data_IF_221413389021
#
_entry.id   IF_221413389021
#
_cell.length_a   1.000
_cell.length_b   1.000
_cell.length_c   1.000
_cell.angle_alpha   90.00
_cell.angle_beta   90.00
_cell.angle_gamma   90.00
#
_symmetry.space_group_name_H-M   'P 1'
#
loop_
_entity.id
_entity.type
_entity.pdbx_description
1 polymer ?
#
# COMPACT_ATOMS: atom_id res chain seq x y z
N UNK A 1 -7.14 -5.69 10.49
CA UNK A 1 -6.22 -4.77 10.68
C UNK A 1 -5.28 -5.54 11.36
N UNK A 2 -5.17 -6.97 12.12
CA UNK A 2 -3.98 -7.79 12.71
C UNK A 2 -2.87 -7.82 12.09
N UNK A 3 -2.99 -8.62 10.40
CA UNK A 3 -2.44 -9.10 9.50
C UNK A 3 -0.99 -7.71 9.08
N UNK A 4 -1.68 -6.78 9.09
CA UNK A 4 -0.33 -5.08 8.97
C UNK A 4 0.35 -5.51 9.99
N UNK A 5 -0.01 -5.44 11.53
CA UNK A 5 0.92 -5.21 12.27
C UNK A 5 1.66 -6.14 12.72
N UNK A 6 1.13 -7.37 12.17
CA UNK A 6 1.89 -8.51 12.49
C UNK A 6 2.84 -8.64 11.52
N UNK A 7 2.61 -7.68 10.20
CA UNK A 7 3.71 -7.72 9.46
C UNK A 7 4.93 -6.66 9.76
N UNK A 8 4.57 -5.72 10.26
CA UNK A 8 5.43 -4.56 11.04
C UNK A 8 6.03 -5.02 12.30
N UNK A 9 5.73 -5.79 12.97
CA UNK A 9 6.11 -7.01 14.33
C UNK A 9 7.26 -7.72 13.77
N UNK A 10 6.88 -8.37 13.03
CA UNK A 10 8.06 -9.16 11.76
C UNK A 10 9.45 -8.42 11.78
N UNK A 11 8.43 -7.51 10.65
CA UNK A 11 9.95 -6.30 10.67
C UNK A 11 10.68 -5.69 12.28
N UNK A 12 10.13 -5.19 12.79
CA UNK A 12 10.82 -4.59 14.12
C UNK A 12 11.56 -5.65 15.09
N UNK A 13 11.31 -6.91 15.03
CA UNK A 13 12.05 -7.52 15.29
C UNK A 13 13.46 -8.07 14.63
N UNK A 14 13.16 -8.03 13.26
CA UNK A 14 14.67 -7.99 12.50
C UNK A 14 15.32 -6.75 12.64
N UNK A 15 14.76 -5.19 12.89
CA UNK A 15 15.35 -4.07 13.21
C UNK A 15 16.31 -4.05 14.94
N UNK A 16 15.62 -4.63 15.90
CA UNK A 16 15.72 -4.77 17.17
C UNK A 16 17.13 -5.22 17.33
N UNK A 17 17.42 -5.84 16.73
CA UNK A 17 19.32 -5.69 17.64
C UNK A 17 20.14 -4.83 16.93
N UNK A 18 19.93 -3.96 15.37
CA UNK A 18 20.04 -3.26 15.06
C UNK A 18 20.51 -1.67 15.96
N UNK A 19 19.00 -1.28 16.88
CA UNK A 19 19.09 -0.78 17.67
C UNK A 19 19.68 -0.42 18.72
N UNK A 20 19.46 -1.71 19.10
CA UNK A 20 20.47 -1.99 20.75
C UNK A 20 22.15 -2.00 20.13
N UNK A 21 22.18 -2.32 18.86
CA UNK A 21 23.40 -2.21 18.76
C UNK A 21 24.24 -0.61 18.89
N UNK A 22 23.45 0.16 18.05
CA UNK A 22 23.50 1.45 18.17
C UNK A 22 23.36 2.18 19.62
N UNK A 23 22.35 1.98 20.33
CA UNK A 23 22.13 2.19 21.48
C UNK A 23 23.54 1.89 22.40
N UNK A 24 23.87 1.10 22.42
CA UNK A 24 24.92 0.96 22.61
C UNK A 24 26.46 1.78 22.47
N UNK A 25 26.35 1.84 21.41
CA UNK A 25 27.63 2.70 20.73
C UNK A 25 27.72 3.89 20.67
N UNK A 26 26.23 4.60 20.66
CA UNK A 26 26.05 5.63 21.60
C UNK A 26 25.98 6.48 22.55
N UNK A 27 25.92 5.14 23.22
CA UNK A 27 25.87 5.20 25.08
C UNK A 27 28.07 5.18 25.44
N UNK A 28 28.32 4.31 24.52
CA UNK A 28 29.69 4.19 24.80
C UNK A 28 30.66 5.20 24.32
N UNK A 29 29.92 6.27 23.28
CA UNK A 29 30.21 7.69 22.51
C UNK A 29 30.31 8.39 23.26
N UNK A 30 29.41 8.94 24.23
CA UNK A 30 29.05 9.85 25.50
C UNK A 30 29.22 9.60 26.66
N UNK A 31 29.29 8.40 27.16
CA UNK A 31 30.21 8.17 28.22
C UNK A 31 31.41 8.56 28.72
N UNK A 32 32.15 8.97 27.67
CA UNK A 32 33.73 9.50 27.41
C UNK A 32 32.91 11.27 27.91
N UNK A 33 32.47 12.08 27.67
CA UNK A 33 32.06 13.59 27.34
C UNK A 33 31.22 13.55 28.80
N UNK A 34 30.62 12.58 29.18
CA UNK A 34 30.07 12.67 30.43
C UNK A 34 31.31 12.82 31.47
N UNK A 35 32.02 12.40 31.68
CA UNK A 35 33.10 12.35 32.87
C UNK A 35 33.81 13.65 32.57
N UNK A 36 33.52 14.31 31.32
CA UNK A 36 33.96 15.64 31.43
C UNK A 36 32.46 16.70 31.91
N UNK A 37 33.28 17.57 32.91
CA UNK A 37 32.35 18.18 33.72
C UNK A 37 31.72 19.70 33.18
N UNK A 38 32.15 19.53 31.62
CA UNK A 38 31.74 20.65 30.60
C UNK A 38 30.51 20.42 29.60
N UNK A 39 30.13 18.92 29.64
CA UNK A 39 29.29 18.74 28.63
C UNK A 39 27.45 18.50 29.22
N UNK A 40 26.99 19.19 28.21
CA UNK A 40 25.73 18.91 29.41
C UNK A 40 25.10 18.26 28.14
N UNK A 41 25.03 16.48 28.29
CA UNK A 41 24.68 15.88 27.66
C UNK A 41 23.60 14.66 28.24
N UNK A 42 22.62 15.41 28.86
CA UNK A 42 21.59 14.57 29.61
C UNK A 42 21.15 13.27 29.05
N UNK A 43 20.37 13.66 27.46
CA UNK A 43 20.27 13.21 26.70
C UNK A 43 20.39 11.68 26.59
N UNK A 44 21.96 11.64 26.89
CA UNK A 44 22.73 10.08 27.01
C UNK A 44 23.11 9.66 28.19
N UNK A 45 22.66 10.40 29.40
CA UNK A 45 22.90 9.87 30.68
C UNK A 45 22.79 8.62 31.23
N UNK A 46 21.77 7.88 30.80
CA UNK A 46 21.33 6.69 31.05
C UNK A 46 21.30 5.96 29.83
N UNK A 47 21.53 4.20 30.11
CA UNK A 47 21.32 3.56 28.87
C UNK A 47 19.60 3.98 28.32
N UNK A 48 18.27 3.67 29.56
CA UNK A 48 17.45 4.39 28.75
C UNK A 48 17.12 5.35 27.99
N UNK A 49 18.06 6.19 28.51
CA UNK A 49 17.62 7.50 27.51
C UNK A 49 18.41 7.69 26.62
N UNK A 50 19.65 6.93 26.38
CA UNK A 50 20.41 6.78 24.87
C UNK A 50 19.40 5.93 23.83
N UNK A 51 18.76 5.03 24.83
CA UNK A 51 18.03 4.38 23.97
C UNK A 51 16.86 4.82 23.01
N UNK A 52 16.16 5.62 24.05
CA UNK A 52 15.34 6.85 23.40
C UNK A 52 15.33 7.47 22.13
N UNK A 53 16.58 8.44 22.68
CA UNK A 53 17.50 9.00 21.94
C UNK A 53 17.93 8.50 20.98
N UNK A 54 18.43 7.11 20.55
CA UNK A 54 18.64 6.44 19.47
C UNK A 54 17.50 6.40 18.70
N UNK A 55 16.03 5.76 19.25
CA UNK A 55 14.88 5.67 18.36
C UNK A 55 14.72 6.58 17.84
N UNK A 56 14.72 7.90 19.07
CA UNK A 56 13.86 9.26 18.44
C UNK A 56 15.02 9.92 17.08
N UNK A 57 16.82 8.99 16.72
CA UNK A 57 17.42 9.79 15.71
C UNK A 57 16.70 8.67 14.42
N UNK A 58 16.03 7.48 14.57
CA UNK A 58 15.63 6.78 13.85
C UNK A 58 14.74 7.13 12.95
N UNK A 59 13.76 8.16 13.86
CA UNK A 59 12.35 8.68 13.80
C UNK A 59 13.20 9.86 12.64
N UNK A 60 14.55 10.04 12.38
CA UNK A 60 15.14 11.48 11.70
C UNK A 60 14.70 12.46 12.56
N UNK A 61 14.47 12.48 13.85
CA UNK A 61 14.16 13.33 14.90
C UNK A 61 15.06 13.46 15.54
N UNK A 62 16.54 14.44 15.22
CA UNK A 62 17.63 14.76 16.12
C UNK A 62 17.78 15.50 16.73
N UNK A 63 18.35 15.87 17.89
CA UNK A 63 18.77 17.11 18.44
C UNK A 63 20.29 17.27 18.22
N UNK A 64 20.64 18.31 17.58
CA UNK A 64 22.10 18.63 17.12
C UNK A 64 23.16 18.82 18.30
N UNK A 65 22.57 19.65 18.82
CA UNK A 65 22.69 20.19 20.41
C UNK A 65 23.83 19.74 21.14
N UNK A 66 23.55 18.22 21.37
CA UNK A 66 24.46 17.75 21.93
C UNK A 66 25.69 16.74 21.16
N UNK A 67 25.56 16.47 20.08
CA UNK A 67 26.74 16.29 19.09
C UNK A 67 27.77 17.62 19.18
N UNK A 68 27.62 19.03 18.99
CA UNK A 68 28.45 20.14 18.67
C UNK A 68 29.31 20.29 19.99
N UNK A 69 28.84 19.36 21.11
CA UNK A 69 29.63 19.57 22.51
C UNK A 69 30.86 18.36 22.43
N UNK A 70 30.64 17.85 21.70
CA UNK A 70 31.76 16.65 21.63
C UNK A 70 32.97 17.60 20.64
N UNK A 71 34.11 17.23 21.37
CA UNK A 71 35.46 17.90 21.12
C UNK A 71 36.45 16.73 19.97
N UNK A 72 37.09 17.49 19.25
CA UNK A 72 38.11 16.53 18.72
C UNK A 72 37.43 15.41 18.22
N UNK A 73 38.30 14.31 18.49
CA UNK A 73 38.03 12.62 17.42
C UNK A 73 36.61 12.49 17.57
N UNK A 74 35.82 12.72 18.81
CA UNK A 74 34.83 12.32 19.27
C UNK A 74 33.45 12.69 18.77
N UNK A 75 33.51 13.79 18.10
CA UNK A 75 32.55 14.70 16.61
C UNK A 75 32.71 14.14 15.48
N UNK A 76 34.04 13.40 14.84
CA UNK A 76 33.90 12.93 13.66
C UNK A 76 33.52 11.77 13.94
N UNK A 77 33.40 11.02 14.72
CA UNK A 77 32.96 9.57 14.81
C UNK A 77 31.52 9.74 14.99
N UNK A 78 31.16 10.48 16.37
CA UNK A 78 29.59 10.80 16.18
C UNK A 78 28.92 10.96 15.32
N UNK A 79 29.39 12.09 14.06
CA UNK A 79 28.86 12.07 13.06
C UNK A 79 28.63 10.72 11.95
N UNK A 80 29.67 10.60 11.72
CA UNK A 80 29.95 8.81 11.37
C UNK A 80 29.05 7.97 11.47
N UNK A 81 28.80 8.06 13.09
CA UNK A 81 27.91 6.72 13.56
C UNK A 81 26.18 7.31 13.27
N UNK A 82 26.02 8.56 13.17
CA UNK A 82 24.76 9.18 13.07
C UNK A 82 24.25 8.81 11.35
N UNK A 83 25.42 9.35 10.34
CA UNK A 83 25.06 9.07 9.59
C UNK A 83 24.90 8.15 8.65
N UNK A 84 25.97 6.37 8.76
CA UNK A 84 25.91 5.21 8.89
C UNK A 84 24.26 4.89 10.05
N UNK A 85 24.56 4.97 10.91
CA UNK A 85 23.23 4.66 11.67
C UNK A 85 21.89 5.00 10.87
N UNK A 86 21.47 6.46 10.69
CA UNK A 86 20.10 6.90 9.83
C UNK A 86 20.08 6.34 8.38
N UNK A 87 21.29 6.41 7.46
CA UNK A 87 21.52 5.62 6.09
C UNK A 87 21.30 4.65 5.97
N UNK A 88 21.87 3.81 6.82
CA UNK A 88 21.81 1.85 7.02
C UNK A 88 20.21 1.98 7.49
N UNK A 89 19.45 2.52 8.21
CA UNK A 89 18.10 2.40 8.94
C UNK A 89 16.94 2.58 7.49
N UNK A 90 17.08 3.90 7.03
CA UNK A 90 16.10 4.06 5.65
C UNK A 90 16.72 3.20 4.67
N UNK A 91 17.41 2.27 4.33
CA UNK A 91 18.18 1.41 2.96
C UNK A 91 17.05 0.47 3.96
N UNK A 92 17.56 -0.16 5.13
CA UNK A 92 17.13 -1.59 5.61
C UNK A 92 15.43 -1.44 5.44
N UNK A 93 14.81 -0.31 6.30
CA UNK A 93 13.37 -0.01 6.61
C UNK A 93 12.98 0.66 5.15
N UNK A 94 12.95 0.94 3.92
CA UNK A 94 12.66 1.00 2.90
C UNK A 94 12.45 -0.40 2.20
N UNK A 95 13.45 -1.14 2.28
CA UNK A 95 13.58 -1.93 1.46
C UNK A 95 12.87 -3.51 1.52
N UNK A 96 13.39 -3.97 3.00
CA UNK A 96 12.21 -4.90 3.50
C UNK A 96 10.61 -4.48 4.07
N UNK A 97 10.73 -2.97 4.18
CA UNK A 97 8.86 -2.33 4.91
C UNK A 97 8.08 -2.37 3.46
N UNK A 98 9.00 -2.14 2.32
CA UNK A 98 8.39 -2.02 0.93
C UNK A 98 8.37 -3.60 0.48
N UNK A 99 8.75 -4.86 0.34
CA UNK A 99 9.03 -5.77 0.24
C UNK A 99 7.84 -6.31 1.10
N UNK A 100 7.51 -6.29 2.00
CA UNK A 100 6.62 -6.57 2.96
C UNK A 100 5.05 -6.40 3.04
N UNK A 101 5.32 -5.24 2.76
CA UNK A 101 3.55 -4.51 2.33
C UNK A 101 3.35 -4.41 1.14
N UNK A 102 4.14 -4.99 0.32
CA UNK A 102 3.75 -4.93 -1.25
C UNK A 102 2.95 -6.61 -1.12
N UNK A 103 3.39 -7.54 -0.88
CA UNK A 103 3.19 -9.04 0.15
C UNK A 103 1.92 -8.88 0.30
N UNK A 104 1.86 -8.03 1.46
CA UNK A 104 0.76 -7.92 2.22
C UNK A 104 -0.31 -7.55 1.58
N UNK A 105 0.22 -6.16 1.22
CA UNK A 105 -1.06 -5.64 0.51
C UNK A 105 -1.66 -6.57 -0.57
N UNK A 106 -1.61 -6.86 -1.13
CA UNK A 106 -1.41 -7.90 -2.24
C UNK A 106 -2.45 -9.14 -1.50
N UNK A 107 -1.77 -9.60 -0.72
CA UNK A 107 -2.63 -10.70 0.49
C UNK A 107 -4.06 -9.90 0.64
N UNK A 108 -3.72 -9.25 1.25
CA UNK A 108 -5.08 -7.97 2.43
C UNK A 108 -5.76 -7.92 0.98
N UNK A 109 -5.93 -7.11 -0.03
CA UNK A 109 -6.50 -6.88 -1.91
C UNK A 109 -7.32 -8.30 -2.13
N UNK A 110 -6.83 -9.48 -2.38
CA UNK A 110 -7.17 -10.35 -2.60
C UNK A 110 -8.39 -11.42 -1.97
N UNK A 111 -8.34 -11.06 -0.24
CA UNK A 111 -9.13 -11.18 0.75
C UNK A 111 -10.08 -11.01 0.86
N UNK A 112 -10.07 -9.12 0.82
CA UNK A 112 -10.91 -7.82 0.68
C UNK A 112 -11.65 -7.71 -0.44
N UNK A 113 -11.13 -8.36 -1.54
CA UNK A 113 -11.95 -8.80 -2.88
C UNK A 113 -13.20 -9.84 -2.21
N UNK A 114 -12.69 -11.20 -2.31
CA UNK A 114 -13.51 -12.25 -1.56
C UNK A 114 -14.26 -11.40 -0.85
N UNK A 115 -13.85 -11.16 0.20
CA UNK A 115 -15.22 -10.92 1.45
C UNK A 115 -16.36 -10.10 0.71
N UNK A 116 -15.75 -9.03 0.05
CA UNK A 116 -16.61 -8.31 -0.65
C UNK A 116 -17.71 -9.13 -1.55
N UNK A 117 -17.16 -10.00 -2.28
CA UNK A 117 -18.44 -11.13 -2.97
C UNK A 117 -19.07 -11.71 -1.92
N UNK A 118 -18.81 -12.24 -1.22
CA UNK A 118 -18.79 -13.03 0.17
C UNK A 118 -20.19 -11.57 0.90
N UNK A 119 -20.07 -10.30 1.46
CA UNK A 119 -20.43 -9.77 1.05
C UNK A 119 -21.76 -9.62 0.16
N UNK A 120 -21.57 -9.02 -0.78
CA UNK A 120 -22.36 -8.97 -1.74
C UNK A 120 -23.50 -9.93 -2.09
N UNK A 121 -22.64 -11.08 -2.11
CA UNK A 121 -24.12 -12.82 -2.45
C UNK A 121 -24.96 -12.30 -0.74
N UNK A 122 -24.40 -12.43 0.02
CA UNK A 122 -25.04 -12.65 1.54
C UNK A 122 -26.27 -11.50 1.16
N UNK A 123 -25.62 -9.94 1.09
CA UNK A 123 -26.69 -9.23 1.22
C UNK A 123 -28.05 -9.51 -0.38
N UNK A 124 -27.49 -10.67 -1.35
CA UNK A 124 -28.42 -10.62 -2.13
C UNK A 124 -29.47 -11.21 -1.54
N UNK A 125 -28.82 -12.59 -0.89
CA UNK A 125 -29.85 -13.47 -0.32
C UNK A 125 -30.51 -13.00 1.09
N UNK A 126 -30.16 -12.36 1.37
CA UNK A 126 -30.70 -11.17 2.75
C UNK A 126 -32.35 -10.93 2.19
N UNK A 127 -31.94 -10.27 0.74
CA UNK A 127 -32.54 -9.44 0.41
C UNK A 127 -34.00 -10.13 -0.30
N UNK A 128 -33.65 -11.41 -1.19
CA UNK A 128 -34.18 -12.63 -1.33
C UNK A 128 -35.20 -13.15 -0.37
N UNK A 129 -34.86 -13.39 0.90
CA UNK A 129 -35.56 -14.07 2.18
C UNK A 129 -36.20 -12.79 2.30
N UNK A 130 -36.14 -11.34 2.32
CA UNK A 130 -37.08 -10.45 3.24
C UNK A 130 -38.15 -9.83 2.19
N UNK A 131 -37.66 -9.93 0.68
CA UNK A 131 -38.87 -10.23 -0.46
C UNK A 131 -39.75 -11.15 -0.35
N UNK A 132 -39.42 -12.21 0.01
CA UNK A 132 -40.36 -13.50 -0.35
C UNK A 132 -40.06 -14.12 -1.42
N UNK A 133 -40.29 -15.36 -1.55
CA UNK A 133 -39.95 -16.55 -2.49
C UNK A 133 -40.99 -15.93 -3.45
N UNK A 134 -40.60 -15.05 -4.74
CA UNK A 134 -41.88 -14.74 -5.53
C UNK A 134 -41.04 -15.92 -6.70
N UNK A 135 -42.21 -16.59 -7.26
CA UNK A 135 -41.86 -17.60 -8.37
C UNK A 135 -40.98 -16.44 -9.06
N UNK A 136 -39.93 -16.81 -9.95
CA UNK A 136 -39.35 -17.07 -10.79
C UNK A 136 -40.39 -17.38 -12.31
N UNK A 137 -40.97 -16.22 -13.26
CA UNK A 137 -41.52 -16.88 -14.36
C UNK A 137 -40.75 -17.82 -15.31
N UNK A 138 -41.23 -18.71 -15.18
CA UNK A 138 -40.56 -19.68 -16.18
C UNK A 138 -39.74 -19.16 -17.42
N UNK A 139 -40.05 -18.08 -17.67
CA UNK A 139 -39.50 -17.33 -18.81
C UNK A 139 -38.01 -17.03 -18.80
N UNK A 140 -37.46 -17.12 -17.50
CA UNK A 140 -36.18 -16.94 -17.01
C UNK A 140 -35.26 -18.09 -16.66
N UNK A 141 -35.97 -19.14 -16.14
CA UNK A 141 -35.58 -20.91 -16.32
C UNK A 141 -34.55 -20.99 -17.67
N UNK A 142 -32.68 -21.54 -17.00
CA UNK A 142 -32.45 -21.82 -17.86
C UNK A 142 -32.87 -23.22 -18.51
N UNK A 143 -33.36 -23.09 -20.03
CA UNK A 143 -34.04 -24.68 -20.56
C UNK A 143 -33.97 -26.12 -20.38
N UNK A 144 -32.52 -26.01 -19.81
CA UNK A 144 -31.86 -27.42 -18.56
C UNK A 144 -32.38 -27.83 -17.83
N UNK A 145 -33.29 -27.03 -16.93
CA UNK A 145 -34.24 -27.77 -15.79
C UNK A 145 -35.63 -27.59 -16.13
N UNK A 146 -36.33 -27.70 -17.06
CA UNK A 146 -37.85 -27.84 -17.20
C UNK A 146 -37.70 -29.10 -18.15
N UNK A 147 -36.74 -30.08 -18.46
CA UNK A 147 -36.06 -31.39 -18.93
C UNK A 147 -36.62 -32.10 -18.03
N UNK A 148 -36.32 -32.23 -16.72
CA UNK A 148 -35.97 -32.58 -15.72
C UNK A 148 -37.30 -33.15 -14.88
N UNK A 149 -38.25 -32.15 -14.75
CA UNK A 149 -39.33 -32.06 -14.03
C UNK A 149 -40.08 -33.29 -14.61
N UNK A 150 -40.74 -33.13 -16.13
CA UNK A 150 -41.83 -34.02 -16.98
C UNK A 150 -41.33 -35.32 -17.24
N UNK A 151 -40.16 -35.71 -16.31
CA UNK A 151 -39.85 -37.62 -16.23
C UNK A 151 -39.73 -38.46 -15.07
N UNK A 152 -40.80 -37.35 -14.05
CA UNK A 152 -40.68 -37.66 -12.47
C UNK A 152 -42.06 -37.76 -12.16
N UNK A 153 -43.08 -37.97 -12.80
CA UNK A 153 -44.41 -38.63 -12.61
C UNK A 153 -44.87 -39.86 -13.15
N UNK A 154 -44.36 -41.09 -12.08
CA UNK A 154 -44.78 -42.10 -11.97
C UNK A 154 -44.64 -42.90 -10.99
N UNK A 155 -45.22 -42.86 -9.70
CA UNK A 155 -44.88 -44.02 -8.61
C UNK A 155 -44.08 -43.56 -7.49
N UNK A 156 -45.20 -43.08 -6.57
CA UNK A 156 -45.24 -43.80 -4.90
C UNK A 156 -44.30 -44.53 -4.02
N UNK A 157 -43.93 -43.91 -2.52
CA UNK A 157 -43.59 -44.61 -1.21
C UNK A 157 -42.62 -44.93 -1.17
N UNK A 158 -42.12 -44.29 0.35
CA UNK A 158 -41.42 -43.88 1.33
C UNK A 158 -40.36 -45.21 1.61
N UNK A 159 -39.39 -44.59 2.45
CA UNK A 159 -37.92 -44.79 2.76
C UNK A 159 -37.56 -46.00 4.11
N UNK A 160 -36.33 -46.61 3.96
CA UNK A 160 -35.03 -46.01 4.26
C UNK A 160 -33.66 -46.55 4.10
N UNK A 161 -32.73 -45.99 4.31
CA UNK A 161 -31.43 -46.11 5.01
C UNK A 161 -30.10 -46.63 3.74
N UNK A 162 -29.09 -45.90 4.79
CA UNK A 162 -27.65 -46.14 4.63
C UNK A 162 -26.66 -46.37 3.37
N UNK A 163 -25.48 -45.73 3.20
CA UNK A 163 -24.55 -45.85 2.98
C UNK A 163 -23.78 -45.70 1.60
N UNK A 164 -23.22 -44.22 1.17
CA UNK A 164 -21.83 -44.19 -0.04
C UNK A 164 -20.95 -45.00 0.32
N UNK A 165 -19.87 -45.79 -0.05
CA UNK A 165 -19.13 -45.16 -1.09
C UNK A 165 -18.40 -45.41 -2.23
N UNK A 166 -17.98 -44.55 -2.79
CA UNK A 166 -16.61 -44.19 -3.87
C UNK A 166 -16.33 -45.20 -5.26
N UNK A 167 -16.59 -44.63 -6.38
CA UNK A 167 -14.84 -43.99 -6.98
C UNK A 167 -15.45 -44.03 -8.92
N UNK A 168 -14.95 -42.98 -8.93
CA UNK A 168 -14.16 -42.79 -10.32
C UNK A 168 -14.50 -43.06 -11.71
N UNK A 169 -14.77 -42.19 -12.74
CA UNK A 169 -14.57 -42.05 -13.83
C UNK A 169 -14.55 -40.62 -14.46
N UNK A 170 -13.65 -39.68 -14.63
CA UNK A 170 -12.94 -39.05 -15.98
C UNK A 170 -14.25 -38.81 -16.98
N UNK A 171 -14.19 -37.78 -17.06
CA UNK A 171 -14.67 -36.95 -18.54
C UNK A 171 -13.94 -35.41 -18.03
N UNK A 172 -13.01 -35.06 -19.42
CA UNK A 172 -12.28 -33.87 -20.02
C UNK A 172 -13.46 -32.44 -19.14
N UNK A 173 -11.90 -31.76 -18.90
CA UNK A 173 -12.40 -30.30 -18.71
C UNK A 173 -11.58 -29.78 -19.39
N UNK A 174 -12.40 -29.20 -20.93
CA UNK A 174 -11.73 -28.71 -22.37
C UNK A 174 -11.71 -26.97 -21.46
N UNK A 175 -10.26 -26.34 -21.40
CA UNK A 175 -9.88 -25.18 -21.51
C UNK A 175 -10.41 -24.44 -22.85
N UNK A 176 -11.30 -23.30 -22.38
CA UNK A 176 -11.27 -22.45 -23.49
C UNK A 176 -9.84 -21.67 -23.31
N UNK A 177 -8.84 -21.64 -24.80
CA UNK A 177 -8.07 -20.78 -25.23
C UNK A 177 -7.88 -19.57 -25.05
N UNK A 178 -7.06 -18.94 -24.23
CA UNK A 178 -7.43 -17.50 -24.14
C UNK A 178 -6.06 -16.68 -24.96
N UNK A 179 -6.67 -16.55 -26.46
CA UNK A 179 -5.74 -16.14 -27.34
C UNK A 179 -6.85 -14.73 -27.92
N UNK A 180 -6.63 -14.17 -27.04
CA UNK A 180 -7.02 -12.79 -27.51
C UNK A 180 -5.22 -12.07 -28.33
N UNK A 181 -5.68 -11.79 -29.25
CA UNK A 181 -4.25 -11.04 -30.33
C UNK A 181 -3.95 -10.02 -29.88
N UNK A 182 -2.35 -9.87 -29.46
CA UNK A 182 -2.01 -8.31 -28.91
C UNK A 182 -2.15 -7.64 -30.65
N UNK A 183 -3.10 -6.95 -30.43
CA UNK A 183 -3.22 -5.22 -31.46
C UNK A 183 -3.27 -4.30 -30.77
N UNK A 184 -2.07 -3.21 -30.94
CA UNK A 184 -1.56 -2.22 -30.84
C UNK A 184 -2.29 -1.30 -29.82
N UNK A 185 -1.31 -1.62 -28.68
CA UNK A 185 -0.73 -0.94 -27.49
C UNK A 185 -0.08 0.40 -28.12
N UNK A 186 0.72 -0.10 -29.11
CA UNK A 186 1.65 1.19 -29.72
C UNK A 186 0.59 2.43 -30.54
N UNK A 187 -0.20 2.19 -31.15
CA UNK A 187 -0.99 3.44 -31.55
C UNK A 187 -1.61 4.19 -30.71
N UNK A 188 -2.82 3.70 -29.78
CA UNK A 188 -3.16 4.07 -28.38
C UNK A 188 -1.98 5.06 -27.55
N UNK A 189 -0.54 4.49 -27.76
CA UNK A 189 0.16 5.37 -26.73
C UNK A 189 0.70 6.07 -27.42
N UNK A 190 0.70 6.31 -28.89
CA UNK A 190 0.90 7.70 -29.81
C UNK A 190 0.34 8.43 -30.08
N UNK A 191 -1.64 8.10 -30.02
CA UNK A 191 -2.45 8.70 -30.13
C UNK A 191 -2.29 9.72 -29.05
N UNK A 192 -2.00 8.87 -27.47
CA UNK A 192 -2.36 9.88 -26.24
C UNK A 192 -0.84 10.76 -25.98
N UNK A 193 -0.06 10.18 -26.98
CA UNK A 193 1.03 11.50 -26.51
C UNK A 193 1.42 12.64 -27.76
N UNK A 194 0.45 11.92 -28.83
CA UNK A 194 0.07 13.28 -29.58
C UNK A 194 -1.26 14.39 -29.08
N UNK A 195 -2.32 13.70 -28.36
CA UNK A 195 -2.67 14.59 -27.71
C UNK A 195 -2.36 15.14 -26.67
N UNK A 196 -1.72 15.05 -25.63
CA UNK A 196 -0.87 15.74 -24.58
C UNK A 196 0.11 16.69 -25.27
N UNK A 197 1.13 16.31 -26.61
CA UNK A 197 1.39 17.33 -27.29
C UNK A 197 0.62 18.97 -27.42
N UNK A 198 -0.64 18.64 -28.32
CA UNK A 198 -1.74 19.78 -28.62
C UNK A 198 -2.18 20.36 -27.74
N UNK A 199 -2.49 19.57 -26.29
CA UNK A 199 -2.90 20.74 -25.24
C UNK A 199 -2.12 21.32 -24.51
N UNK A 200 -0.10 20.78 -24.45
CA UNK A 200 0.55 21.69 -23.78
C UNK A 200 0.90 23.22 -25.00
N UNK A 201 0.55 22.76 -26.45
CA UNK A 201 0.79 24.04 -27.23
C UNK A 201 -0.34 24.75 -27.32
N UNK A 202 -1.69 24.72 -26.68
CA UNK A 202 -3.06 25.43 -26.80
C UNK A 202 -2.69 25.97 -25.14
N UNK A 203 -1.71 25.35 -24.05
CA UNK A 203 -2.08 25.90 -22.80
C UNK A 203 -0.61 27.04 -23.20
N UNK A 204 0.59 26.62 -23.76
CA UNK A 204 1.19 27.91 -23.84
C UNK A 204 1.03 29.35 -24.86
N UNK A 205 -0.17 29.24 -25.91
CA UNK A 205 -0.79 29.75 -26.79
C UNK A 205 -1.56 30.59 -25.64
N UNK A 206 -2.32 29.98 -24.87
CA UNK A 206 -3.28 30.93 -23.76
C UNK A 206 -2.15 31.77 -23.22
N UNK A 207 -1.31 31.40 -22.35
CA UNK A 207 -0.22 32.15 -21.70
C UNK A 207 0.24 33.07 -22.12
N UNK A 208 0.57 33.02 -23.64
CA UNK A 208 1.45 34.07 -24.44
C UNK A 208 0.19 35.28 -24.55
N UNK A 209 -1.51 34.88 -24.73
CA UNK A 209 -2.60 35.51 -25.03
C UNK A 209 -2.96 36.38 -23.46
N UNK A 210 -2.37 35.80 -22.71
CA UNK A 210 -2.86 36.18 -21.47
C UNK A 210 -1.36 37.40 -20.59
N UNK A 211 -0.65 36.98 -21.04
CA UNK A 211 0.90 38.38 -21.01
C UNK A 211 0.53 39.37 -21.80
N UNK A 212 -0.28 39.11 -23.08
CA UNK A 212 -0.04 40.00 -24.12
C UNK A 212 -1.38 41.18 -23.62
N UNK A 213 -2.50 40.37 -22.96
CA UNK A 213 -3.51 41.46 -22.26
C UNK A 213 -2.99 41.97 -21.32
N UNK A 214 -1.98 41.46 -20.16
CA UNK A 214 -1.57 42.29 -18.76
C UNK A 214 -0.74 43.08 -19.97
N UNK A 215 -0.07 43.21 -20.52
CA UNK A 215 1.26 44.37 -21.31
C UNK A 215 0.05 45.26 -22.24
N UNK A 216 -1.29 45.02 -22.76
CA UNK A 216 -2.27 45.96 -23.37
C UNK A 216 -2.88 46.88 -21.89
N UNK A 217 -3.29 46.43 -20.98
CA UNK A 217 -3.45 46.75 -19.74
C UNK A 217 -2.62 48.08 -19.13
N UNK A 218 -0.99 47.89 -19.45
CA UNK A 218 -0.31 48.73 -19.51
C UNK A 218 -0.18 49.61 -20.04
N UNK A 219 -0.47 49.96 -21.49
CA UNK A 219 -0.33 50.80 -22.32
C UNK A 219 -1.75 51.67 -22.48
N UNK A 220 -2.42 51.21 -21.92
CA UNK A 220 -3.94 51.99 -22.25
C UNK A 220 -4.15 52.88 -20.51
N UNK A 221 -3.32 53.19 -20.26
CA UNK A 221 -4.05 54.00 -18.99
C UNK A 221 -3.48 55.31 -19.21
N UNK A 222 -4.82 56.35 -20.49
CA UNK A 222 -4.40 57.53 -20.80
C UNK A 222 -3.96 58.57 -19.54
N UNK A 223 -2.96 59.86 -20.26
CA UNK A 223 -2.62 60.92 -19.50
C UNK A 223 -3.94 61.68 -19.76
N UNK A 224 -4.49 61.70 -19.19
CA UNK A 224 -5.57 63.27 -19.21
C UNK A 224 -6.50 63.04 -18.12
N UNK A 225 -6.72 63.54 -16.61
CA UNK A 225 -6.24 65.38 -16.94
C UNK A 225 -6.56 66.06 -15.59
N UNK A 226 -6.06 66.64 -14.61
CA UNK A 226 -6.53 67.66 -13.89
C UNK A 226 -6.62 67.26 -12.80
#
# INVERSE_FOLDING_TARGET
MTLLVNDVYRFLIFYAPFQFAYAFAYYLLFQDCLKQESCDASAFDSISQSFITTYLVMLQQFDTGSFDQLQGAQYVVGYILLLSHTTLVMVMLLNVLVAMLSKSVEDILERAKQEALCSFAECVLRCEKTIGIQNIPEEYLPKKLVEIQNSSSTQSAKPPNEKTPLLKSEENIVSPNEQTPLLSSEDTVKAIIQEIANLQEKMNALTKRLIDLHDKDMVQKPSNEM
#
